data_IF_540597820584
#
_entry.id   IF_540597820584
#
_cell.length_a   1.000
_cell.length_b   1.000
_cell.length_c   1.000
_cell.angle_alpha   90.00
_cell.angle_beta   90.00
_cell.angle_gamma   90.00
#
_symmetry.space_group_name_H-M   'P 1'
#
loop_
_entity.id
_entity.type
_entity.pdbx_description
1 polymer ?
#
# COMPACT_ATOMS: atom_id res chain seq x y z
N UNK A 1 16.78 -18.38 18.49
CA UNK A 1 16.71 -18.01 17.22
C UNK A 1 16.97 -16.12 16.78
N UNK A 2 17.69 -16.27 16.34
CA UNK A 2 18.09 -14.70 16.40
C UNK A 2 17.33 -13.37 15.75
N UNK A 3 16.57 -12.70 16.40
CA UNK A 3 15.64 -11.75 16.50
C UNK A 3 16.01 -11.04 14.98
N UNK A 4 17.17 -11.11 14.43
CA UNK A 4 17.73 -10.26 13.10
C UNK A 4 16.81 -11.39 11.64
N UNK A 5 16.89 -12.96 11.89
CA UNK A 5 16.13 -13.67 10.85
C UNK A 5 14.92 -13.60 10.96
N UNK A 6 14.30 -13.65 12.17
CA UNK A 6 12.63 -13.34 12.41
C UNK A 6 12.23 -12.38 11.80
N UNK A 7 12.93 -10.78 11.84
CA UNK A 7 12.46 -9.39 11.14
C UNK A 7 12.27 -9.68 9.76
N UNK A 8 13.78 -10.28 9.14
CA UNK A 8 14.09 -10.45 8.07
C UNK A 8 12.99 -11.25 7.27
N UNK A 9 12.29 -12.45 7.70
CA UNK A 9 11.78 -13.21 7.44
C UNK A 9 9.70 -12.20 7.31
N UNK A 10 10.00 -11.87 8.30
CA UNK A 10 8.37 -10.62 8.43
C UNK A 10 8.28 -9.99 7.12
N UNK A 11 9.83 -9.02 6.64
CA UNK A 11 9.68 -8.12 5.72
C UNK A 11 9.33 -9.16 4.20
N UNK A 12 10.32 -10.21 4.16
CA UNK A 12 10.08 -11.36 2.90
C UNK A 12 8.59 -12.05 3.07
N UNK A 13 7.85 -12.12 3.86
CA UNK A 13 6.66 -12.51 4.14
C UNK A 13 5.51 -11.42 3.51
N UNK A 14 5.97 -10.03 4.52
CA UNK A 14 5.17 -9.42 4.26
C UNK A 14 4.80 -8.29 2.93
N UNK A 15 6.26 -8.54 2.28
CA UNK A 15 6.62 -8.01 0.84
C UNK A 15 5.94 -9.32 -0.47
N UNK A 16 5.97 -10.52 -0.18
CA UNK A 16 5.14 -11.48 -0.82
C UNK A 16 3.91 -11.47 -0.46
N UNK A 17 3.29 -10.89 0.28
CA UNK A 17 1.91 -11.06 0.99
C UNK A 17 1.30 -10.04 -0.07
N UNK A 18 1.84 -9.17 -0.21
CA UNK A 18 1.52 -7.86 -1.07
C UNK A 18 2.15 -7.88 -2.64
N UNK A 19 3.36 -8.22 -2.82
CA UNK A 19 3.24 -8.59 -4.40
C UNK A 19 2.71 -9.46 -5.01
N UNK A 20 1.86 -10.64 -3.83
CA UNK A 20 0.78 -11.86 -4.50
C UNK A 20 -0.69 -10.67 -4.71
N UNK A 21 -0.82 -9.84 -4.01
CA UNK A 21 -1.94 -9.06 -4.08
C UNK A 21 -2.31 -8.64 -5.06
N UNK A 22 -1.46 -7.92 -5.90
CA UNK A 22 -1.32 -7.49 -7.63
C UNK A 22 -1.98 -8.35 -7.94
N UNK A 23 -1.17 -10.10 -8.65
CA UNK A 23 -1.62 -10.92 -9.21
C UNK A 23 -3.27 -11.41 -9.12
N UNK A 24 -3.55 -11.69 -7.33
CA UNK A 24 -5.09 -11.67 -6.95
C UNK A 24 -6.17 -10.87 -7.45
N UNK A 25 -5.51 -9.83 -7.33
CA UNK A 25 -6.64 -8.54 -8.05
C UNK A 25 -6.45 -8.90 -9.52
N UNK A 26 -5.79 -8.68 -10.39
CA UNK A 26 -5.72 -9.10 -11.97
C UNK A 26 -6.46 -10.51 -12.24
N UNK A 27 -6.49 -11.45 -11.53
CA UNK A 27 -7.30 -13.04 -11.69
C UNK A 27 -8.54 -12.81 -10.79
N UNK A 28 -9.30 -11.84 -10.09
CA UNK A 28 -10.30 -11.62 -9.38
C UNK A 28 -10.95 -10.65 -10.44
N UNK A 29 -10.41 -9.45 -11.35
CA UNK A 29 -11.09 -9.08 -12.21
C UNK A 29 -11.70 -9.62 -13.33
N UNK A 30 -11.00 -10.68 -13.68
CA UNK A 30 -11.15 -11.46 -14.96
C UNK A 30 -13.27 -11.55 -14.70
N UNK A 31 -13.79 -11.95 -13.48
CA UNK A 31 -15.42 -12.34 -13.23
C UNK A 31 -16.03 -11.33 -12.66
N UNK A 32 -15.38 -10.45 -11.48
CA UNK A 32 -15.87 -9.73 -11.03
C UNK A 32 -15.79 -8.07 -10.97
N UNK A 33 -16.80 -7.12 -10.84
CA UNK A 33 -16.75 -5.65 -10.88
C UNK A 33 -15.52 -4.79 -9.83
N UNK A 34 -15.03 -3.71 -9.84
CA UNK A 34 -13.69 -4.32 -9.20
C UNK A 34 -14.05 -3.12 -8.22
N UNK A 35 -14.79 -1.99 -7.57
CA UNK A 35 -15.13 -1.54 -6.98
C UNK A 35 -16.15 -2.64 -5.95
N UNK A 36 -16.62 -3.26 -6.19
CA UNK A 36 -17.52 -4.30 -5.28
C UNK A 36 -16.36 -5.15 -4.61
N UNK A 37 -15.43 -5.96 -5.92
CA UNK A 37 -14.38 -6.54 -5.66
C UNK A 37 -13.50 -6.05 -4.33
N UNK A 38 -13.30 -5.07 -4.12
CA UNK A 38 -12.39 -4.11 -3.00
C UNK A 38 -13.18 -4.59 -1.84
N UNK A 39 -14.51 -3.82 -2.37
CA UNK A 39 -15.22 -4.18 -1.15
C UNK A 39 -15.31 -5.41 0.14
N UNK A 40 -15.79 -6.37 -1.22
CA UNK A 40 -15.42 -7.64 -0.37
C UNK A 40 -14.07 -8.16 0.61
N UNK A 41 -12.97 -7.51 -0.11
CA UNK A 41 -11.55 -7.22 0.32
C UNK A 41 -11.61 -7.16 2.09
N UNK A 42 -12.22 -5.99 2.19
CA UNK A 42 -12.44 -4.82 3.14
C UNK A 42 -13.22 -5.72 4.09
N UNK A 43 -14.40 -6.07 3.83
CA UNK A 43 -15.20 -6.69 4.72
C UNK A 43 -14.84 -7.69 5.11
N UNK A 44 -13.66 -9.04 4.49
CA UNK A 44 -13.35 -10.01 5.63
C UNK A 44 -12.10 -9.16 6.03
N UNK A 45 -11.19 -8.49 5.84
CA UNK A 45 -10.51 -8.23 7.19
C UNK A 45 -10.95 -7.11 8.26
N UNK A 46 -11.71 -6.26 8.21
CA UNK A 46 -13.12 -5.95 8.81
C UNK A 46 -13.06 -6.67 10.06
N UNK A 47 -13.82 -7.78 9.51
CA UNK A 47 -14.49 -8.69 10.40
C UNK A 47 -12.84 -9.31 11.28
N UNK A 48 -12.26 -10.04 10.75
CA UNK A 48 -10.96 -10.78 11.43
C UNK A 48 -10.15 -9.62 12.27
N UNK A 49 -9.91 -8.20 11.39
CA UNK A 49 -9.15 -7.34 12.44
C UNK A 49 -10.01 -6.63 13.43
N UNK A 50 -11.28 -6.60 13.36
CA UNK A 50 -12.12 -6.28 14.86
C UNK A 50 -12.15 -7.29 15.58
N UNK A 51 -12.68 -8.66 15.28
CA UNK A 51 -12.63 -9.65 16.19
C UNK A 51 -11.24 -9.75 16.89
N UNK A 52 -9.96 -9.92 16.30
CA UNK A 52 -8.67 -10.08 17.12
C UNK A 52 -8.28 -8.86 17.66
N UNK A 53 -8.97 -7.79 17.97
CA UNK A 53 -9.14 -6.23 18.52
C UNK A 53 -10.01 -6.42 19.96
N UNK A 54 -11.11 -7.11 19.50
CA UNK A 54 -11.87 -7.93 20.27
C UNK A 54 -11.44 -8.21 21.57
N UNK A 55 -11.03 -9.56 21.34
CA UNK A 55 -11.11 -10.93 21.56
C UNK A 55 -9.23 -10.27 22.07
N UNK A 56 -8.46 -9.82 21.72
CA UNK A 56 -7.42 -9.44 22.38
C UNK A 56 -7.14 -8.56 23.48
N UNK A 57 -8.34 -8.50 24.09
CA UNK A 57 -8.48 -7.43 25.25
C UNK A 57 -8.33 -5.76 24.64
N UNK A 58 -8.07 -5.29 23.75
CA UNK A 58 -7.77 -3.84 22.92
C UNK A 58 -8.14 -2.73 23.59
N UNK A 59 -7.74 -1.61 23.30
CA UNK A 59 -8.63 -0.50 23.16
C UNK A 59 -9.24 -0.82 22.01
N UNK A 60 -10.71 -1.08 21.45
CA UNK A 60 -10.91 -1.38 19.88
C UNK A 60 -12.20 -0.42 19.75
N UNK A 61 -12.93 0.52 20.96
CA UNK A 61 -13.75 1.72 20.41
C UNK A 61 -13.42 2.72 20.03
N UNK A 62 -13.56 3.83 18.95
CA UNK A 62 -13.34 5.26 18.72
C UNK A 62 -14.25 5.97 19.47
N UNK A 63 -14.17 5.86 20.84
CA UNK A 63 -15.16 7.18 21.55
C UNK A 63 -14.73 8.15 21.22
N UNK A 64 -13.53 8.51 20.56
CA UNK A 64 -12.85 10.39 20.95
C UNK A 64 -12.97 10.86 19.35
N UNK A 65 -12.96 12.19 19.06
CA UNK A 65 -12.67 12.68 18.14
C UNK A 65 -11.65 12.32 17.61
N UNK A 66 -10.52 12.11 17.86
CA UNK A 66 -9.06 11.49 16.95
C UNK A 66 -8.90 10.19 16.68
N UNK A 67 -9.71 9.71 17.22
CA UNK A 67 -9.91 7.95 17.07
C UNK A 67 -10.79 8.24 15.81
N UNK A 68 -12.07 8.58 15.75
CA UNK A 68 -13.11 8.66 14.83
C UNK A 68 -12.69 9.51 13.42
N UNK A 69 -11.58 10.73 13.96
CA UNK A 69 -11.25 11.13 12.88
C UNK A 69 -10.04 10.35 11.43
N UNK A 70 -9.05 9.81 12.94
CA UNK A 70 -8.26 8.85 12.25
C UNK A 70 -8.76 7.26 11.46
N UNK A 71 -10.34 6.93 12.05
CA UNK A 71 -11.11 5.96 11.22
C UNK A 71 -11.53 6.36 9.80
N UNK A 72 -12.42 7.57 9.79
CA UNK A 72 -12.87 8.14 8.59
C UNK A 72 -11.55 8.58 7.89
N UNK A 73 -10.57 8.98 8.03
CA UNK A 73 -9.40 9.27 6.92
C UNK A 73 -9.00 7.81 6.35
N UNK A 74 -8.66 6.61 7.42
CA UNK A 74 -8.61 5.54 7.07
C UNK A 74 -9.28 4.96 6.31
N UNK A 75 -10.36 4.98 6.29
CA UNK A 75 -11.70 4.35 5.63
C UNK A 75 -11.62 5.24 4.32
N UNK A 76 -11.51 6.38 4.22
CA UNK A 76 -12.19 7.15 3.09
C UNK A 76 -10.49 7.08 2.15
N UNK A 77 -9.88 7.13 2.61
CA UNK A 77 -8.63 7.98 1.72
C UNK A 77 -7.12 6.40 2.07
N UNK A 78 -7.92 5.80 2.87
CA UNK A 78 -6.43 4.46 2.97
C UNK A 78 -7.53 3.59 2.41
N UNK A 79 -8.24 3.55 2.59
CA UNK A 79 -9.31 1.79 2.20
C UNK A 79 -10.17 2.39 1.07
N UNK A 80 -11.29 3.45 0.91
CA UNK A 80 -11.64 4.07 -0.39
C UNK A 80 -10.55 4.47 -1.37
N UNK A 81 -10.08 4.89 -1.38
CA UNK A 81 -9.25 5.23 -2.92
C UNK A 81 -8.19 3.69 -3.05
N UNK A 82 -8.22 2.35 -2.82
CA UNK A 82 -8.16 1.18 -3.61
C UNK A 82 -9.09 1.18 -4.33
N UNK A 83 -9.92 1.25 -4.67
CA UNK A 83 -11.04 1.09 -5.52
C UNK A 83 -10.57 1.60 -7.06
N UNK A 84 -9.37 3.17 -6.99
CA UNK A 84 -8.96 3.27 -7.88
C UNK A 84 -7.78 2.51 -8.31
N UNK A 85 -6.78 1.55 -7.47
CA UNK A 85 -6.66 0.38 -8.06
C UNK A 85 -7.07 -0.53 -8.64
N UNK A 86 -8.22 -1.18 -8.10
CA UNK A 86 -9.04 -2.10 -9.23
C UNK A 86 -9.33 -1.76 -10.27
N UNK A 87 -9.39 -0.50 -10.12
CA UNK A 87 -10.32 0.22 -11.72
C UNK A 87 -8.93 0.35 -12.45
N UNK A 88 -7.57 0.95 -12.11
CA UNK A 88 -6.64 0.71 -12.78
C UNK A 88 -5.83 -0.67 -13.21
N UNK A 89 -6.00 -1.75 -12.52
CA UNK A 89 -5.70 -2.87 -12.63
C UNK A 89 -6.71 -3.74 -14.42
N UNK A 90 -7.53 -3.32 -14.03
CA UNK A 90 -8.37 -3.37 -15.28
C UNK A 90 -7.56 -3.03 -16.95
N UNK A 91 -6.77 -2.68 -16.73
CA UNK A 91 -5.93 -2.00 -18.10
C UNK A 91 -4.49 -2.14 -17.70
N UNK A 92 -4.06 -1.98 -16.52
CA UNK A 92 -2.53 -1.89 -16.04
C UNK A 92 -1.95 -3.60 -15.42
N UNK A 93 -1.12 -3.86 -16.17
CA UNK A 93 -0.45 -4.98 -15.78
C UNK A 93 -0.03 -5.15 -14.40
N UNK A 94 -0.10 -6.47 -13.77
CA UNK A 94 0.05 -6.36 -11.88
C UNK A 94 1.44 -5.62 -11.97
N UNK A 95 2.13 -6.33 -12.21
CA UNK A 95 4.00 -5.76 -11.99
C UNK A 95 3.87 -3.87 -12.47
N UNK A 96 3.24 -3.42 -13.38
CA UNK A 96 3.57 -1.82 -13.55
C UNK A 96 2.69 -1.40 -12.36
N UNK A 97 1.60 -1.77 -11.87
CA UNK A 97 0.48 -0.92 -10.62
C UNK A 97 1.52 -0.90 -9.09
N UNK A 98 2.43 -2.44 -9.28
CA UNK A 98 2.88 -2.66 -8.21
C UNK A 98 4.30 -1.59 -8.23
N UNK A 99 5.00 -1.46 -9.15
CA UNK A 99 6.26 -0.41 -9.73
C UNK A 99 5.57 1.03 -9.17
N UNK A 100 4.39 1.20 -9.31
CA UNK A 100 3.65 3.22 -9.36
C UNK A 100 3.47 3.37 -8.07
N UNK A 101 2.94 1.96 -7.13
CA UNK A 101 2.39 1.99 -5.97
C UNK A 101 4.26 2.48 -5.06
N UNK A 102 5.17 2.30 -5.22
CA UNK A 102 6.91 2.62 -4.59
C UNK A 102 6.55 3.90 -4.68
N UNK A 103 5.97 5.31 -5.35
CA UNK A 103 5.62 6.63 -5.00
C UNK A 103 4.96 6.86 -4.00
N UNK A 104 4.35 5.96 -3.03
CA UNK A 104 3.46 6.69 -1.97
C UNK A 104 4.35 6.76 -0.57
N UNK A 105 5.47 6.45 -0.80
CA UNK A 105 6.56 6.95 0.40
C UNK A 105 6.93 8.56 -0.38
N UNK A 106 7.09 9.07 -1.40
CA UNK A 106 7.39 10.02 -1.81
C UNK A 106 6.33 11.20 -1.97
N UNK A 107 5.08 11.34 -2.18
CA UNK A 107 4.05 11.56 -2.49
C UNK A 107 3.07 11.72 -0.68
N UNK A 108 3.22 10.54 0.05
CA UNK A 108 3.28 10.92 1.39
C UNK A 108 4.08 11.99 2.12
N UNK A 109 5.08 12.18 1.51
CA UNK A 109 6.63 13.44 2.17
C UNK A 109 6.00 14.46 1.96
N UNK A 110 4.96 14.75 0.47
CA UNK A 110 4.53 15.49 -0.24
C UNK A 110 3.15 16.14 0.61
N UNK A 111 2.27 15.52 0.82
CA UNK A 111 1.61 15.81 1.75
C UNK A 111 1.96 15.89 3.58
N UNK A 112 3.07 15.69 3.79
CA UNK A 112 2.86 15.55 5.28
C UNK A 112 3.84 17.66 5.09
N UNK A 113 4.79 17.55 4.14
CA UNK A 113 5.11 19.07 4.27
C UNK A 113 3.74 20.06 4.22
N UNK A 114 2.60 20.04 3.78
CA UNK A 114 1.54 21.05 3.76
C UNK A 114 0.76 20.50 5.25
N UNK A 115 0.70 19.06 5.58
CA UNK A 115 -0.38 18.86 6.56
C UNK A 115 0.57 18.63 8.03
N UNK A 116 1.27 18.65 8.34
CA UNK A 116 2.07 18.46 9.02
C UNK A 116 3.30 19.54 9.85
N UNK A 117 2.88 20.07 10.86
CA UNK A 117 3.74 21.40 10.97
C UNK A 117 5.17 21.38 11.00
N UNK A 118 5.46 19.96 11.40
CA UNK A 118 7.10 19.55 11.91
C UNK A 118 8.08 19.37 10.86
N UNK A 119 7.18 18.88 9.50
CA UNK A 119 7.69 18.24 8.48
C UNK A 119 8.56 19.62 7.58
N UNK A 120 10.13 18.83 7.50
CA UNK A 120 10.28 20.28 6.28
C UNK A 120 11.22 19.28 5.28
N UNK A 121 11.37 19.70 4.07
CA UNK A 121 11.98 19.15 3.14
C UNK A 121 13.05 19.87 2.76
N UNK A 122 14.56 19.35 2.85
CA UNK A 122 15.99 20.30 2.37
C UNK A 122 15.65 19.91 0.98
N UNK A 123 16.30 21.27 0.70
CA UNK A 123 16.77 21.01 -1.34
C UNK A 123 16.45 19.98 -1.97
N UNK A 124 17.70 19.10 -0.96
CA UNK A 124 18.03 17.65 -1.43
C UNK A 124 16.89 16.88 -1.39
N UNK A 125 16.02 17.06 -0.57
CA UNK A 125 14.81 16.06 -0.55
C UNK A 125 13.80 16.31 -1.51
N UNK A 126 14.12 18.03 -2.09
CA UNK A 126 13.26 18.24 -3.37
C UNK A 126 13.27 17.74 -4.56
N UNK A 127 14.99 17.25 -4.50
CA UNK A 127 15.81 16.34 -6.18
C UNK A 127 15.15 15.23 -5.76
N UNK A 128 14.79 14.31 -4.36
CA UNK A 128 14.82 13.19 -4.67
C UNK A 128 12.92 13.00 -4.71
N UNK A 129 12.16 13.82 -4.92
CA UNK A 129 11.06 14.37 -5.12
C UNK A 129 10.73 14.19 -6.06
N UNK A 130 11.51 15.51 -7.15
CA UNK A 130 11.36 15.48 -8.91
C UNK A 130 12.09 14.00 -9.30
N UNK A 131 13.06 13.94 -8.84
CA UNK A 131 13.31 12.26 -9.49
C UNK A 131 12.26 11.23 -9.48
N UNK A 132 11.58 11.38 -8.44
CA UNK A 132 10.26 10.03 -8.38
C UNK A 132 9.53 10.90 -8.93
N UNK A 133 9.29 12.01 -9.36
CA UNK A 133 7.96 12.62 -10.35
C UNK A 133 9.02 11.57 -12.49
N UNK A 134 10.20 12.01 -12.07
CA UNK A 134 10.41 11.77 -13.15
C UNK A 134 10.46 10.08 -13.85
N UNK A 135 11.00 9.25 -12.98
CA UNK A 135 10.56 7.71 -13.15
C UNK A 135 9.27 7.58 -13.17
N UNK A 136 8.29 8.18 -12.06
CA UNK A 136 6.88 8.01 -12.71
C UNK A 136 6.77 8.43 -14.22
N UNK A 137 7.26 9.35 -14.90
CA UNK A 137 6.56 9.63 -16.08
C UNK A 137 7.44 8.95 -17.33
N UNK A 138 8.77 8.30 -16.79
CA UNK A 138 9.20 7.21 -17.93
C UNK A 138 8.10 5.94 -17.69
N UNK A 139 7.72 5.63 -16.76
CA UNK A 139 6.22 4.40 -16.16
C UNK A 139 5.35 4.53 -17.01
N UNK A 140 4.51 5.74 -16.67
CA UNK A 140 3.51 6.07 -17.68
C UNK A 140 3.28 6.62 -18.78
N UNK A 141 4.27 7.06 -19.04
CA UNK A 141 4.55 7.42 -20.62
C UNK A 141 3.34 8.17 -21.31
N UNK A 142 2.75 9.33 -20.63
CA UNK A 142 2.10 10.04 -20.97
C UNK A 142 1.92 10.12 -22.86
N UNK A 143 1.15 9.41 -23.74
CA UNK A 143 0.91 9.69 -24.91
C UNK A 143 -0.20 10.41 -25.05
N UNK A 144 -0.37 11.84 -25.47
CA UNK A 144 -1.67 12.84 -25.56
C UNK A 144 -2.43 11.84 -27.08
N UNK A 145 -1.61 11.56 -27.79
CA UNK A 145 -2.20 10.77 -29.29
C UNK A 145 -2.74 9.70 -28.91
N UNK A 146 -2.79 8.78 -27.62
CA UNK A 146 -2.89 7.22 -27.14
C UNK A 146 -3.86 7.37 -26.09
N UNK A 147 -4.71 7.82 -25.32
CA UNK A 147 -5.34 7.73 -24.57
C UNK A 147 -6.20 6.98 -23.80
N UNK A 148 -6.35 5.52 -25.07
CA UNK A 148 -6.68 4.44 -24.86
C UNK A 148 -5.74 3.25 -24.75
N UNK A 149 -4.41 3.31 -24.62
CA UNK A 149 -3.43 2.59 -23.92
C UNK A 149 -3.18 2.25 -22.79
N UNK A 150 -4.26 2.57 -21.25
CA UNK A 150 -3.97 2.08 -20.60
C UNK A 150 -3.61 3.36 -19.66
N UNK A 151 -3.68 4.80 -20.39
CA UNK A 151 -2.93 5.93 -19.39
C UNK A 151 -4.49 6.39 -18.50
N UNK A 152 -5.46 5.99 -18.38
CA UNK A 152 -6.51 6.51 -17.57
C UNK A 152 -6.31 5.42 -16.57
N UNK A 153 -6.28 4.17 -16.74
CA UNK A 153 -5.65 3.09 -16.16
C UNK A 153 -4.40 3.59 -14.84
N UNK A 154 -3.25 3.98 -15.77
CA UNK A 154 -2.45 4.42 -14.76
C UNK A 154 -2.46 6.10 -13.69
N UNK A 155 -3.75 6.84 -14.35
CA UNK A 155 -4.24 7.88 -13.87
C UNK A 155 -4.91 7.34 -12.52
N UNK A 156 -5.72 6.20 -12.84
CA UNK A 156 -6.80 5.79 -11.78
C UNK A 156 -5.79 5.24 -10.42
N UNK A 157 -4.81 4.66 -11.17
CA UNK A 157 -3.54 4.22 -9.75
C UNK A 157 -2.49 5.30 -9.40
N UNK A 158 -2.58 6.48 -9.98
CA UNK A 158 -2.22 7.86 -9.70
C UNK A 158 -2.79 8.19 -8.30
N UNK A 159 -4.10 8.54 -8.39
CA UNK A 159 -5.14 9.05 -7.86
C UNK A 159 -4.75 7.78 -6.56
N UNK A 160 -5.07 6.72 -6.79
CA UNK A 160 -4.88 5.77 -5.32
C UNK A 160 -3.79 5.97 -4.78
N UNK A 161 -2.44 5.79 -5.03
CA UNK A 161 -1.16 6.70 -4.46
C UNK A 161 -1.57 7.68 -3.75
N UNK A 162 -1.95 8.49 -4.28
CA UNK A 162 -2.13 10.15 -3.48
C UNK A 162 -3.48 9.90 -2.83
N UNK A 163 -4.03 9.35 -2.79
CA UNK A 163 -5.52 9.30 -1.95
C UNK A 163 -4.95 7.91 -0.53
N UNK A 164 -3.90 7.19 -0.62
CA UNK A 164 -3.45 6.10 0.47
C UNK A 164 -2.22 7.15 1.12
N UNK A 165 -1.73 8.32 0.21
CA UNK A 165 -0.51 8.70 1.18
C UNK A 165 -1.31 9.96 1.89
N UNK A 166 -2.31 10.32 1.54
CA UNK A 166 -2.93 11.23 2.17
C UNK A 166 -3.86 10.76 3.39
N UNK A 167 -4.19 9.53 3.35
CA UNK A 167 -4.99 8.98 3.88
C UNK A 167 -4.00 8.67 5.49
N UNK A 168 -2.73 8.19 4.95
CA UNK A 168 -1.49 8.27 5.82
C UNK A 168 -1.34 9.23 6.84
N UNK A 169 -1.01 10.31 6.05
CA UNK A 169 -0.78 11.74 7.07
C UNK A 169 -1.53 12.53 7.70
N UNK A 170 -3.17 12.05 7.63
CA UNK A 170 -4.69 12.68 8.40
C UNK A 170 -4.58 11.67 9.31
N UNK A 171 -4.13 9.96 9.44
CA UNK A 171 -4.55 9.09 10.26
C UNK A 171 -3.44 9.70 11.45
N UNK A 172 -1.76 10.06 11.16
CA UNK A 172 -1.07 10.45 11.98
C UNK A 172 -1.55 11.87 12.65
N UNK A 173 -1.78 12.71 11.44
CA UNK A 173 -2.49 13.91 12.40
C UNK A 173 -3.20 13.90 13.09
N UNK A 174 -4.65 13.11 13.14
CA UNK A 174 -5.43 12.80 14.42
C UNK A 174 -4.54 12.29 15.42
N UNK A 175 -3.74 11.31 15.62
CA UNK A 175 -2.44 11.17 16.77
C UNK A 175 -4.09 10.16 17.46
N UNK A 176 -4.22 9.30 17.22
CA UNK A 176 -5.00 8.14 17.49
C UNK A 176 -4.88 7.46 18.71
N UNK A 177 -5.42 6.77 19.08
CA UNK A 177 -5.37 6.03 20.31
C UNK A 177 -5.26 4.96 20.75
N UNK A 178 -6.09 4.31 19.31
CA UNK A 178 -7.01 3.24 19.38
C UNK A 178 -5.98 1.91 19.37
N UNK A 179 -5.95 0.90 19.46
CA UNK A 179 -5.13 -0.18 18.80
C UNK A 179 -5.00 -0.38 17.48
N UNK A 180 -3.56 -0.77 17.04
CA UNK A 180 -3.71 -0.45 15.06
C UNK A 180 -4.49 -1.49 14.81
N UNK A 181 -4.66 -2.83 15.48
CA UNK A 181 -5.75 -3.49 14.95
C UNK A 181 -6.82 -3.02 14.70
N UNK A 182 -7.88 -2.69 15.84
CA UNK A 182 -8.76 -1.87 15.97
C UNK A 182 -8.99 -0.47 14.99
N UNK A 183 -7.68 0.34 14.86
CA UNK A 183 -8.02 1.54 13.74
C UNK A 183 -7.81 0.99 12.41
N UNK A 184 -7.16 -0.20 12.02
CA UNK A 184 -7.13 -0.54 10.26
C UNK A 184 -8.76 -1.50 10.44
N UNK A 185 -9.37 -2.37 11.74
CA UNK A 185 -10.38 -2.98 11.51
C UNK A 185 -11.83 -2.20 10.82
N UNK A 186 -11.63 -0.72 11.56
CA UNK A 186 -12.47 0.22 11.68
C UNK A 186 -12.47 0.76 10.29
N UNK A 187 -11.63 1.42 10.34
CA UNK A 187 -11.22 1.78 8.66
C UNK A 187 -11.50 1.29 7.67
N UNK A 188 -11.11 -0.17 7.39
CA UNK A 188 -11.41 -1.53 6.72
C UNK A 188 -13.19 -1.96 6.62
N UNK A 189 -13.72 -1.18 7.48
CA UNK A 189 -15.29 -1.69 7.90
C UNK A 189 -15.89 -0.28 6.89
N UNK A 190 -15.26 1.06 7.24
CA UNK A 190 -15.98 2.16 6.77
C UNK A 190 -15.48 2.50 5.57
N UNK A 191 -14.69 2.20 5.26
CA UNK A 191 -13.81 1.88 4.03
C UNK A 191 -14.79 0.95 2.90
N UNK A 192 -15.22 -0.23 3.27
CA UNK A 192 -15.92 -1.38 3.01
C UNK A 192 -17.39 -0.75 2.71
N UNK A 193 -17.84 0.10 3.66
CA UNK A 193 -19.60 0.34 3.18
C UNK A 193 -19.31 1.47 2.74
N UNK A 194 -17.91 2.34 2.38
CA UNK A 194 -18.48 3.27 1.20
C UNK A 194 -18.10 3.13 -0.35
N UNK A 195 -17.31 1.44 -0.29
CA UNK A 195 -17.03 0.53 -1.60
C UNK A 195 -18.18 -0.05 -1.85
N UNK A 196 -18.76 -0.42 -1.00
CA UNK A 196 -20.32 -1.01 -1.44
C UNK A 196 -21.04 0.32 -2.08
N UNK A 197 -21.71 1.48 -1.07
CA UNK A 197 -22.23 2.72 -1.69
C UNK A 197 -21.89 3.15 -3.28
N UNK A 198 -20.58 3.17 -3.43
CA UNK A 198 -19.27 3.55 -4.19
C UNK A 198 -20.06 2.77 -5.58
N UNK A 199 -20.05 1.46 -5.31
CA UNK A 199 -20.24 -0.06 -5.99
C UNK A 199 -21.39 0.48 -6.89
N UNK A 200 -22.12 0.36 -5.95
CA UNK A 200 -24.32 0.77 -5.97
C UNK A 200 -24.45 1.88 -6.58
N UNK A 201 -23.88 2.69 -6.44
CA UNK A 201 -24.00 4.37 -6.95
C UNK A 201 -23.15 4.23 -8.24
N UNK A 202 -22.55 3.61 -9.22
CA UNK A 202 -21.54 3.65 -10.54
C UNK A 202 -22.59 2.52 -11.33
N UNK A 203 -23.45 1.72 -10.72
CA UNK A 203 -24.10 0.69 -11.08
C UNK A 203 -23.94 -0.49 -11.64
N UNK A 204 -22.45 -1.11 -10.81
CA UNK A 204 -22.17 -2.23 -10.50
C UNK A 204 -22.69 -3.26 -10.44
N UNK A 205 -23.17 -4.45 -11.19
CA UNK A 205 -24.09 -5.45 -10.88
C UNK A 205 -23.74 -5.89 -8.97
N UNK A 206 -24.47 -6.00 -8.08
CA UNK A 206 -24.46 -6.57 -7.12
C UNK A 206 -24.11 -8.33 -7.41
N UNK A 207 -22.38 -9.04 -7.63
CA UNK A 207 -22.66 -10.25 -7.75
C UNK A 207 -21.59 -10.98 -6.71
N UNK A 208 -21.84 -12.33 -6.00
CA UNK A 208 -20.98 -12.72 -5.40
C UNK A 208 -19.76 -13.75 -6.56
N UNK A 209 -18.43 -14.05 -5.59
CA UNK A 209 -17.56 -14.64 -6.59
C UNK A 209 -18.22 -15.75 -7.28
N UNK A 210 -18.27 -15.93 -8.49
CA UNK A 210 -19.02 -17.35 -9.11
C UNK A 210 -17.96 -18.52 -9.40
N UNK A 211 -16.85 -18.07 -9.41
CA UNK A 211 -15.57 -19.08 -10.08
C UNK A 211 -14.62 -19.30 -8.50
N UNK A 212 -14.34 -20.22 -8.50
CA UNK A 212 -13.61 -20.69 -7.61
C UNK A 212 -12.24 -20.15 -7.73
N UNK A 213 -11.53 -19.51 -8.55
CA UNK A 213 -10.16 -18.48 -8.68
C UNK A 213 -10.84 -16.94 -8.29
N UNK A 214 -11.93 -16.76 -8.43
CA UNK A 214 -12.65 -15.28 -7.98
C UNK A 214 -12.59 -15.52 -6.68
N UNK A 215 -13.51 -16.63 -6.04
CA UNK A 215 -13.77 -16.67 -4.39
C UNK A 215 -12.26 -17.11 -3.71
N UNK A 216 -10.70 -17.24 -4.20
CA UNK A 216 -9.64 -17.49 -3.95
C UNK A 216 -9.23 -16.72 -3.44
N UNK A 217 -9.53 -15.33 -5.08
CA UNK A 217 -8.81 -14.17 -4.68
C UNK A 217 -9.21 -13.45 -3.75
N UNK A 218 -10.46 -13.22 -3.96
CA UNK A 218 -11.18 -12.48 -2.47
C UNK A 218 -10.60 -12.77 -0.92
N UNK A 219 -10.65 -14.04 -0.95
CA UNK A 219 -10.59 -15.00 0.61
C UNK A 219 -8.54 -14.43 0.46
N UNK A 220 -7.62 -15.34 -0.55
CA UNK A 220 -6.41 -14.04 -0.20
C UNK A 220 -6.08 -12.65 0.21
N UNK A 221 -7.33 -12.07 -0.60
CA UNK A 221 -6.50 -10.40 -0.12
C UNK A 221 -7.39 -9.75 0.85
N UNK A 222 -8.74 -10.62 1.58
CA UNK A 222 -9.23 -10.22 2.63
C UNK A 222 -8.28 -10.59 3.81
N UNK A 223 -8.04 -12.44 3.65
CA UNK A 223 -6.93 -13.21 5.12
C UNK A 223 -5.24 -12.53 4.78
N UNK A 224 -4.61 -12.75 3.87
CA UNK A 224 -3.75 -13.01 3.75
C UNK A 224 -2.81 -11.54 3.62
N UNK A 225 -3.31 -10.88 2.29
CA UNK A 225 -3.13 -9.27 1.59
C UNK A 225 -3.59 -8.37 2.40
N UNK A 226 -4.58 -8.37 3.74
CA UNK A 226 -5.07 -7.52 4.55
C UNK A 226 -4.98 -7.35 5.85
N UNK A 227 -5.69 -8.30 6.58
CA UNK A 227 -5.65 -9.08 7.24
C UNK A 227 -4.11 -8.90 8.75
N UNK A 228 -3.83 -10.00 7.58
CA UNK A 228 -2.43 -11.18 8.25
C UNK A 228 -0.99 -9.95 7.72
N UNK A 229 -1.38 -9.37 6.60
CA UNK A 229 -0.31 -8.36 6.30
C UNK A 229 -0.15 -7.06 7.11
N UNK A 230 -1.50 -6.80 7.64
CA UNK A 230 -1.78 -5.66 8.13
C UNK A 230 -0.97 -5.98 10.05
N UNK A 231 -0.89 -6.96 10.14
CA UNK A 231 -0.77 -6.93 11.62
C UNK A 231 0.48 -7.48 11.30
N UNK A 232 1.42 -8.16 10.46
CA UNK A 232 2.66 -8.18 10.55
C UNK A 232 3.35 -6.52 9.95
N UNK A 233 2.82 -5.47 9.00
CA UNK A 233 3.24 -4.92 9.17
C UNK A 233 2.98 -3.64 10.47
N UNK A 234 2.21 -3.22 11.48
CA UNK A 234 2.59 -2.91 12.60
C UNK A 234 3.60 -3.45 13.54
N UNK A 235 3.84 -4.76 13.52
CA UNK A 235 4.91 -5.48 14.30
C UNK A 235 6.44 -4.76 14.01
N UNK A 236 6.27 -4.97 12.55
CA UNK A 236 7.39 -4.50 12.00
C UNK A 236 7.46 -2.62 12.43
N UNK A 237 6.25 -1.83 11.85
CA UNK A 237 6.52 -0.45 12.83
C UNK A 237 6.83 -0.42 13.83
N UNK A 238 6.43 -1.12 14.85
CA UNK A 238 6.80 -1.22 16.44
C UNK A 238 8.40 -1.63 16.37
N UNK A 239 8.57 -2.97 16.07
CA UNK A 239 10.23 -3.30 16.23
C UNK A 239 11.13 -2.67 15.36
N UNK A 240 10.49 -1.73 14.36
CA UNK A 240 11.93 -1.16 13.20
C UNK A 240 11.49 0.04 12.55
N UNK A 241 10.67 0.93 13.17
CA UNK A 241 9.95 1.87 12.90
C UNK A 241 9.60 1.93 11.67
N UNK A 242 8.97 3.30 10.99
CA UNK A 242 8.43 3.71 9.46
C UNK A 242 9.17 3.54 8.74
N UNK A 243 10.37 4.01 8.86
CA UNK A 243 11.16 3.99 7.74
C UNK A 243 11.95 2.70 7.26
N UNK A 244 11.90 1.70 8.18
CA UNK A 244 12.51 0.56 8.03
C UNK A 244 11.18 0.05 7.28
N UNK A 245 9.90 0.19 8.16
CA UNK A 245 8.92 -0.52 7.41
C UNK A 245 8.63 -0.31 5.90
N UNK A 246 8.73 1.09 5.62
CA UNK A 246 8.44 1.45 4.39
C UNK A 246 9.63 0.57 3.32
N UNK A 247 10.15 0.48 3.71
CA UNK A 247 11.10 -0.11 2.44
C UNK A 247 10.47 -1.89 1.99
N UNK A 248 9.84 -2.08 2.47
CA UNK A 248 8.77 -3.35 1.66
C UNK A 248 8.16 -2.45 0.40
N UNK A 249 7.51 -1.81 0.36
CA UNK A 249 6.77 -1.34 -0.63
C UNK A 249 8.13 -1.24 -1.87
N UNK A 250 9.53 -1.43 -1.65
CA UNK A 250 10.56 -1.08 -2.79
C UNK A 250 10.06 -2.86 -3.27
N UNK A 251 10.66 -4.03 -2.33
CA UNK A 251 10.74 -5.49 -2.85
C UNK A 251 9.06 -5.78 -3.17
N UNK A 252 7.92 -5.31 -2.76
CA UNK A 252 6.79 -5.52 -3.19
C UNK A 252 6.94 -5.47 -4.62
N UNK A 253 6.97 -4.40 -5.75
CA UNK A 253 6.98 -4.66 -6.74
C UNK A 253 7.91 -5.51 -7.81
N UNK A 254 9.11 -5.85 -6.85
CA UNK A 254 10.22 -7.05 -7.36
C UNK A 254 9.25 -8.35 -7.56
N UNK A 255 8.10 -8.80 -6.20
CA UNK A 255 7.58 -9.97 -6.49
C UNK A 255 6.33 -9.94 -7.09
N UNK A 256 5.69 -9.01 -6.98
CA UNK A 256 4.17 -8.54 -8.03
C UNK A 256 5.06 -8.57 -9.35
N UNK A 257 6.19 -7.81 -10.07
CA UNK A 257 6.91 -8.03 -11.69
C UNK A 257 7.28 -9.64 -11.46
N UNK A 258 7.68 -9.96 -10.72
CA UNK A 258 8.20 -12.03 -11.11
C UNK A 258 6.54 -12.24 -11.22
N UNK A 259 5.58 -12.51 -10.01
CA UNK A 259 4.63 -13.59 -10.23
C UNK A 259 3.38 -12.70 -11.49
N UNK A 260 3.71 -11.56 -12.02
CA UNK A 260 2.82 -11.29 -13.51
C UNK A 260 3.55 -12.39 -14.18
N UNK A 261 4.94 -11.65 -14.64
CA UNK A 261 5.35 -12.46 -15.83
C UNK A 261 5.62 -14.03 -15.92
N UNK A 262 5.61 -14.60 -14.25
CA UNK A 262 5.55 -16.06 -14.37
C UNK A 262 4.02 -16.62 -14.50
N UNK A 263 3.35 -16.13 -14.05
CA UNK A 263 1.53 -16.79 -13.48
C UNK A 263 0.62 -15.96 -14.70
N UNK A 264 0.86 -14.69 -15.14
CA UNK A 264 -0.16 -13.91 -15.73
C UNK A 264 1.12 -14.00 -17.71
N UNK A 265 1.75 -14.49 -17.69
CA UNK A 265 2.57 -14.16 -18.81
C UNK A 265 2.79 -12.35 -19.01
N UNK A 266 2.50 -11.84 -18.36
CA UNK A 266 2.62 -10.37 -18.75
C UNK A 266 4.19 -10.11 -18.80
N UNK A 267 4.25 -8.86 -19.77
CA UNK A 267 5.57 -8.34 -20.11
C UNK A 267 5.76 -7.16 -19.77
N UNK A 268 6.94 -6.90 -19.61
CA UNK A 268 7.70 -5.87 -18.30
C UNK A 268 8.29 -4.90 -19.30
N UNK A 269 8.42 -3.82 -19.89
CA UNK A 269 9.47 -2.93 -20.79
C UNK A 269 10.74 -2.54 -19.81
N UNK A 270 11.99 -2.64 -20.60
CA UNK A 270 13.23 -1.97 -20.07
C UNK A 270 13.06 -0.47 -19.45
N UNK A 271 12.25 0.19 -19.91
CA UNK A 271 11.76 1.57 -19.87
C UNK A 271 11.09 1.71 -18.28
N UNK A 272 10.08 0.87 -18.00
CA UNK A 272 9.30 -0.04 -16.81
C UNK A 272 10.34 0.24 -16.05
N UNK A 273 11.00 -0.96 -15.96
CA UNK A 273 12.70 -1.25 -15.16
C UNK A 273 13.37 -0.12 -14.99
N UNK A 274 13.83 0.82 -15.79
CA UNK A 274 14.86 2.50 -15.93
C UNK A 274 13.33 3.40 -14.74
N UNK A 275 12.57 3.58 -15.32
CA UNK A 275 11.57 4.48 -13.95
C UNK A 275 11.44 3.75 -12.91
N UNK A 276 11.52 2.65 -12.24
CA UNK A 276 11.12 2.10 -10.86
C UNK A 276 12.82 2.28 -10.59
N UNK A 277 13.68 2.11 -11.21
CA UNK A 277 15.65 2.63 -10.75
C UNK A 277 15.11 3.88 -10.44
N UNK A 278 14.96 5.19 -11.45
CA UNK A 278 15.04 6.24 -11.20
C UNK A 278 13.66 6.81 -9.60
N UNK A 279 12.86 6.16 -9.38
CA UNK A 279 11.60 6.57 -8.23
C UNK A 279 12.32 5.59 -7.25
N UNK A 280 13.15 4.82 -7.04
CA UNK A 280 13.82 4.08 -5.93
C UNK A 280 15.29 5.14 -5.39
N UNK A 281 15.83 5.35 -6.91
CA UNK A 281 16.95 6.22 -6.67
C UNK A 281 16.32 7.78 -5.76
N UNK A 282 15.29 8.69 -6.25
CA UNK A 282 14.60 9.53 -5.85
C UNK A 282 14.39 9.59 -4.18
N UNK A 283 13.56 7.94 -3.98
CA UNK A 283 13.53 7.82 -2.48
C UNK A 283 14.70 7.62 -1.54
N UNK A 284 15.60 7.24 -2.12
CA UNK A 284 17.21 7.26 -1.56
C UNK A 284 17.87 8.45 -0.85
N UNK A 285 17.57 9.37 -2.12
CA UNK A 285 18.10 10.91 -2.07
C UNK A 285 17.19 11.62 -0.94
N UNK A 286 15.76 11.33 -1.05
CA UNK A 286 14.62 11.96 -0.48
C UNK A 286 15.01 11.45 1.23
N UNK A 287 15.30 10.09 1.45
CA UNK A 287 15.55 9.89 2.62
C UNK A 287 16.70 9.55 3.21
N UNK A 288 18.01 10.14 2.62
CA UNK A 288 19.21 9.73 3.18
C UNK A 288 19.43 9.73 4.34
N UNK A 289 19.40 10.68 4.90
CA UNK A 289 20.02 11.20 6.33
C UNK A 289 19.17 10.15 7.50
N UNK A 290 17.76 9.81 7.39
CA UNK A 290 17.37 8.31 7.87
C UNK A 290 17.97 7.20 7.33
N UNK A 291 17.93 6.83 6.31
CA UNK A 291 18.86 5.39 5.75
C UNK A 291 20.71 5.94 6.03
N UNK A 292 21.27 6.84 6.60
CA UNK A 292 22.58 6.75 6.97
C UNK A 292 22.70 6.56 8.40
N UNK A 293 21.55 7.12 9.37
CA UNK A 293 21.58 6.65 10.46
C UNK A 293 21.32 5.45 10.91
N UNK A 294 20.55 4.52 10.39
CA UNK A 294 19.78 3.08 10.31
C UNK A 294 21.62 2.50 10.36
N UNK A 295 22.05 3.37 8.78
CA UNK A 295 23.54 2.00 8.69
C UNK A 295 24.63 2.68 10.04
N UNK A 296 24.65 3.03 10.43
CA UNK A 296 25.23 3.95 11.60
C UNK A 296 25.23 3.17 12.67
N UNK A 297 23.66 2.60 12.83
CA UNK A 297 23.05 1.97 14.03
C UNK A 297 23.34 0.94 13.72
N UNK A 298 23.25 0.13 12.63
CA UNK A 298 23.84 -1.45 12.35
C UNK A 298 25.14 -1.36 12.83
N UNK A 299 26.00 -0.49 11.91
CA UNK A 299 27.42 -0.84 12.15
C UNK A 299 27.83 -1.00 14.01
N UNK A 300 27.25 -0.06 14.64
CA UNK A 300 27.66 0.58 16.30
C UNK A 300 26.94 -1.26 16.75
N UNK A 301 25.84 -1.69 16.43
CA UNK A 301 25.37 -2.91 17.49
C UNK A 301 26.42 -4.02 16.31
N UNK A 302 26.72 -4.04 15.57
CA UNK A 302 27.50 -5.13 14.92
C UNK A 302 28.79 -4.90 15.52
N UNK A 303 29.42 -3.68 16.01
CA UNK A 303 31.40 -4.09 16.54
C UNK A 303 31.17 -4.23 18.08
N UNK A 304 29.78 -4.35 18.55
CA UNK A 304 29.64 -4.83 20.10
C UNK A 304 29.85 -6.11 20.33
N UNK A 305 29.53 -7.15 19.15
CA UNK A 305 28.95 -8.87 19.28
C UNK A 305 31.09 -9.35 19.01
N UNK A 306 31.82 -8.36 18.72
CA UNK A 306 32.88 -9.13 18.61
C UNK A 306 34.40 -9.12 19.58
N UNK A 307 33.65 -8.56 20.65
CA UNK A 307 34.34 -8.43 21.88
C UNK A 307 34.42 -8.93 23.07
#
# INVERSE_FOLDING_TARGET
MNHRFATAGLFVLLATLWGFSFLAISVGLETLEPILFAAFRYDIAAVLLLGYAVFGGATWRPTDRANLGAVLAGGVFLVGANAFLFVGQQTVPSGVAAIMQSLVPIVTSLWALGLLPEERVSARGAVGILLGFAGVALIVRPDPANLTGGLVGRLFILLQVAGVALGGVLVQRASPTLDNAALSGWSMFVGGVLLHAVSAGVGEPFALPSTPAAGAAVGYLGVFATAIAFLIYFTLLEVRGALETSLVSYLVPVVATIAGVVVLGESITPLTVVGFGVVFAGFVVLKRRAIADLIDGARRAGGTAGD
#
